data_IF_445896346375
#
_entry.id   IF_445896346375
#
_cell.length_a   1.000
_cell.length_b   1.000
_cell.length_c   1.000
_cell.angle_alpha   90.00
_cell.angle_beta   90.00
_cell.angle_gamma   90.00
#
_symmetry.space_group_name_H-M   'P 1'
#
loop_
_entity.id
_entity.type
_entity.pdbx_description
1 polymer ?
#
# COMPACT_ATOMS: atom_id res chain seq x y z
N UNK A 1 -64.68 10.18 -28.13
CA UNK A 1 -63.79 9.17 -29.22
C UNK A 1 -62.93 10.60 -30.32
N UNK A 2 -61.33 10.43 -30.25
CA UNK A 2 -60.26 9.51 -30.34
C UNK A 2 -59.08 10.32 -29.44
N UNK A 3 -58.59 9.17 -28.84
CA UNK A 3 -57.35 9.68 -27.61
C UNK A 3 -56.37 9.96 -28.33
N UNK A 4 -55.66 10.66 -28.05
CA UNK A 4 -53.93 11.02 -27.44
C UNK A 4 -53.02 10.64 -28.26
N UNK A 5 -51.79 11.81 -28.76
CA UNK A 5 -50.72 11.61 -28.69
C UNK A 5 -49.91 10.05 -28.99
N UNK A 6 -49.11 10.64 -30.19
CA UNK A 6 -47.36 9.81 -30.57
C UNK A 6 -46.81 10.40 -29.85
N UNK A 7 -45.89 10.21 -28.97
CA UNK A 7 -44.86 10.78 -27.90
C UNK A 7 -44.61 9.57 -27.38
N UNK A 8 -42.49 9.36 -28.30
CA UNK A 8 -41.54 9.14 -27.74
C UNK A 8 -41.20 7.66 -26.91
N UNK A 9 -40.81 6.93 -27.83
CA UNK A 9 -40.01 5.66 -26.98
C UNK A 9 -38.66 6.55 -25.95
N UNK A 10 -38.70 6.26 -24.78
CA UNK A 10 -38.00 6.25 -23.94
C UNK A 10 -36.74 5.16 -24.02
N UNK A 11 -35.98 5.67 -24.48
CA UNK A 11 -34.85 4.72 -25.16
C UNK A 11 -34.13 4.96 -23.71
N UNK A 12 -34.31 3.49 -22.50
CA UNK A 12 -33.65 3.24 -21.38
C UNK A 12 -32.29 3.15 -21.95
N UNK A 13 -31.25 4.14 -21.78
CA UNK A 13 -29.87 3.65 -22.01
C UNK A 13 -29.39 3.01 -20.60
N UNK A 14 -28.56 1.69 -20.45
CA UNK A 14 -27.97 1.07 -19.60
C UNK A 14 -26.86 2.02 -18.79
N UNK A 15 -27.40 2.37 -18.12
CA UNK A 15 -25.49 2.44 -17.02
C UNK A 15 -25.33 1.36 -16.52
N UNK A 16 -24.74 0.28 -17.21
CA UNK A 16 -23.76 -0.50 -16.50
C UNK A 16 -22.66 -0.09 -15.24
N UNK A 17 -23.31 0.16 -13.66
CA UNK A 17 -22.77 0.53 -12.47
C UNK A 17 -21.77 -0.60 -12.73
N UNK A 18 -20.19 0.24 -13.32
CA UNK A 18 -19.09 -0.10 -13.07
C UNK A 18 -18.50 0.16 -11.44
N UNK A 19 -18.22 -1.10 -10.83
CA UNK A 19 -17.42 -0.93 -9.71
C UNK A 19 -18.26 -0.14 -8.26
N UNK A 20 -18.53 -0.98 -7.26
CA UNK A 20 -18.64 -0.28 -5.97
C UNK A 20 -17.14 0.62 -5.65
N UNK A 21 -17.75 2.11 -5.46
CA UNK A 21 -16.95 3.04 -5.20
C UNK A 21 -16.33 2.51 -3.33
N UNK A 22 -16.13 1.62 -3.05
CA UNK A 22 -14.92 1.28 -1.69
C UNK A 22 -13.23 1.31 -2.01
N UNK A 23 -13.16 1.93 -3.41
CA UNK A 23 -11.80 2.33 -3.75
C UNK A 23 -11.58 3.81 -2.66
N UNK A 24 -10.65 3.69 -1.34
CA UNK A 24 -9.70 5.04 -1.30
C UNK A 24 -10.03 5.38 -0.24
N UNK A 25 -11.34 5.13 0.37
CA UNK A 25 -11.26 5.47 2.19
C UNK A 25 -10.22 5.20 2.89
N UNK A 26 -9.26 6.19 2.94
CA UNK A 26 -7.86 5.50 4.31
C UNK A 26 -7.94 5.15 5.17
N UNK A 27 -7.35 3.71 5.87
CA UNK A 27 -7.57 3.01 6.75
C UNK A 27 -8.05 3.86 7.63
N UNK A 28 -9.23 4.23 8.66
CA UNK A 28 -8.76 5.02 10.04
C UNK A 28 -8.01 4.67 11.06
N UNK A 29 -7.85 3.13 11.48
CA UNK A 29 -6.55 3.11 12.04
C UNK A 29 -5.39 3.27 11.87
N UNK A 30 -5.10 3.37 11.02
CA UNK A 30 -3.44 3.97 10.18
C UNK A 30 -3.00 5.16 10.95
N UNK A 31 -4.30 5.91 11.29
CA UNK A 31 -4.08 7.68 11.34
C UNK A 31 -3.07 7.92 12.58
N UNK A 32 -2.94 7.07 13.51
CA UNK A 32 -2.07 7.41 14.58
C UNK A 32 -0.39 7.32 14.60
N UNK A 33 -0.76 6.13 12.89
CA UNK A 33 0.82 5.95 12.80
C UNK A 33 1.21 7.01 11.23
N UNK A 34 0.49 7.70 10.78
CA UNK A 34 0.74 8.49 9.48
C UNK A 34 1.89 9.30 10.54
N UNK A 35 2.56 9.64 9.06
CA UNK A 35 3.40 11.30 9.70
C UNK A 35 5.34 10.55 9.21
N UNK A 36 6.12 11.41 9.43
CA UNK A 36 7.57 11.15 9.61
C UNK A 36 8.00 10.77 11.05
N UNK A 37 8.64 9.62 10.80
CA UNK A 37 9.79 8.80 11.87
C UNK A 37 10.83 8.73 12.23
N UNK A 38 11.86 8.86 12.85
CA UNK A 38 12.75 8.97 12.90
C UNK A 38 13.38 7.68 14.52
N UNK A 39 14.12 7.20 13.65
CA UNK A 39 14.74 6.01 14.94
C UNK A 39 15.17 6.24 15.89
N UNK A 40 14.95 6.08 17.38
CA UNK A 40 16.15 6.46 18.72
C UNK A 40 16.75 4.99 18.85
N UNK A 41 16.13 3.97 18.37
CA UNK A 41 17.30 2.94 18.62
C UNK A 41 17.21 1.92 17.76
N UNK A 42 18.08 1.18 16.59
CA UNK A 42 17.81 0.53 15.94
C UNK A 42 19.06 -1.06 16.34
N UNK A 43 18.21 -2.22 16.64
CA UNK A 43 19.05 -2.78 17.70
C UNK A 43 19.20 -4.14 15.96
N UNK A 44 20.12 -4.45 15.81
CA UNK A 44 20.29 -5.69 15.32
C UNK A 44 21.11 -7.29 15.96
N UNK A 45 20.20 -8.21 16.34
CA UNK A 45 21.08 -9.65 16.69
C UNK A 45 21.38 -9.94 15.69
N UNK A 46 22.79 -11.03 16.28
CA UNK A 46 22.91 -12.18 15.39
C UNK A 46 21.88 -13.13 15.15
N UNK A 47 21.75 -13.46 14.58
CA UNK A 47 21.25 -14.64 14.17
C UNK A 47 21.76 -16.01 14.69
N UNK A 48 23.05 -15.78 15.10
CA UNK A 48 23.69 -17.62 15.05
C UNK A 48 24.27 -17.01 16.98
N UNK A 49 23.95 -16.07 17.45
CA UNK A 49 24.33 -15.78 18.70
C UNK A 49 23.65 -14.66 19.79
N UNK A 50 22.21 -15.07 19.82
CA UNK A 50 21.35 -14.01 19.89
C UNK A 50 21.71 -12.89 20.99
N UNK A 51 22.65 -13.31 21.72
CA UNK A 51 23.36 -12.50 22.72
C UNK A 51 24.10 -11.51 22.40
N UNK A 52 24.35 -11.73 21.18
CA UNK A 52 24.93 -10.53 20.60
C UNK A 52 24.17 -9.64 20.16
N UNK A 53 24.26 -8.35 20.04
CA UNK A 53 22.81 -7.42 19.92
C UNK A 53 24.19 -6.17 19.46
N UNK A 54 23.73 -5.00 18.55
CA UNK A 54 24.24 -3.94 18.16
C UNK A 54 23.39 -2.60 18.12
N UNK A 55 23.50 -1.62 18.99
CA UNK A 55 22.44 -0.86 17.94
C UNK A 55 23.10 0.04 17.06
N UNK A 56 22.66 -0.10 15.81
CA UNK A 56 23.28 0.67 14.87
C UNK A 56 23.08 2.33 14.77
N UNK A 57 22.05 2.66 15.61
CA UNK A 57 22.18 4.18 16.28
C UNK A 57 23.14 4.59 17.25
N UNK A 58 23.38 3.91 17.70
CA UNK A 58 24.24 4.16 18.96
C UNK A 58 25.81 4.55 17.84
N UNK A 59 26.07 3.76 16.99
CA UNK A 59 27.37 3.77 15.86
C UNK A 59 26.93 4.77 14.74
N UNK A 60 25.97 5.91 15.23
CA UNK A 60 25.92 6.74 14.12
C UNK A 60 25.53 7.01 12.88
N UNK A 61 24.56 5.46 12.46
CA UNK A 61 22.98 5.50 11.49
C UNK A 61 22.19 6.35 11.82
N UNK A 62 21.55 6.58 10.77
CA UNK A 62 20.33 7.08 10.84
C UNK A 62 19.03 6.13 9.85
N UNK A 63 17.99 5.80 11.17
CA UNK A 63 16.80 4.80 10.29
C UNK A 63 15.51 6.13 10.17
N UNK A 64 15.10 6.75 8.85
CA UNK A 64 13.97 7.26 8.86
C UNK A 64 12.89 7.52 8.02
N UNK A 65 11.35 6.77 8.62
CA UNK A 65 10.29 6.08 7.97
C UNK A 65 9.57 7.24 8.28
N UNK A 66 8.73 7.39 6.98
CA UNK A 66 7.72 8.36 5.86
C UNK A 66 6.27 6.67 6.09
N UNK A 67 5.51 7.24 6.61
CA UNK A 67 4.26 6.45 6.73
C UNK A 67 3.08 7.46 5.40
N UNK A 68 2.41 7.15 4.89
CA UNK A 68 1.63 7.71 4.15
C UNK A 68 0.26 7.31 4.32
N UNK A 69 -0.89 8.12 4.45
CA UNK A 69 -2.33 7.49 4.93
C UNK A 69 -2.96 6.78 3.94
N UNK A 70 -2.47 6.20 2.57
CA UNK A 70 -2.83 5.56 1.71
C UNK A 70 -2.32 4.37 2.21
N UNK A 71 -1.63 3.86 3.41
CA UNK A 71 -0.89 2.26 3.70
C UNK A 71 0.12 2.21 3.05
N UNK A 72 0.84 3.14 2.09
CA UNK A 72 2.46 3.58 1.97
C UNK A 72 3.43 3.31 2.34
N UNK A 73 4.44 2.96 2.62
CA UNK A 73 5.81 3.62 3.68
C UNK A 73 7.15 4.01 2.81
N UNK A 74 7.69 4.82 3.16
CA UNK A 74 9.69 4.64 2.76
C UNK A 74 10.22 4.43 3.93
N UNK A 75 11.41 3.65 3.79
CA UNK A 75 11.86 3.90 4.98
C UNK A 75 13.80 3.86 4.14
N UNK A 76 13.85 4.70 4.94
CA UNK A 76 16.19 5.06 4.39
C UNK A 76 16.51 4.67 6.01
N UNK A 77 17.64 3.81 5.48
CA UNK A 77 18.87 3.55 6.70
C UNK A 77 19.59 4.20 6.04
N UNK A 78 20.73 5.04 6.79
CA UNK A 78 22.17 5.25 6.19
C UNK A 78 22.81 4.80 7.47
N UNK A 79 23.75 3.56 6.78
CA UNK A 79 25.15 3.30 7.72
C UNK A 79 26.11 3.49 7.09
N UNK A 80 27.25 3.40 7.86
CA UNK A 80 28.45 4.06 7.25
C UNK A 80 28.55 4.81 5.98
N UNK A 81 27.52 5.56 5.77
CA UNK A 81 27.34 7.07 4.78
C UNK A 81 27.13 5.92 3.13
N UNK A 82 26.41 5.14 3.20
CA UNK A 82 25.97 4.30 2.53
C UNK A 82 24.58 4.40 2.57
N UNK A 83 23.43 4.98 2.10
CA UNK A 83 21.81 5.16 1.73
C UNK A 83 21.22 3.74 1.66
N UNK A 84 20.52 2.85 2.40
CA UNK A 84 19.35 1.75 1.55
C UNK A 84 18.04 2.48 1.77
N UNK A 85 17.30 2.47 0.53
CA UNK A 85 15.95 2.91 0.55
C UNK A 85 15.14 1.71 0.61
N UNK A 86 13.99 1.65 1.22
CA UNK A 86 13.33 0.36 1.20
C UNK A 86 11.78 1.15 1.24
N UNK A 87 10.52 0.55 0.22
CA UNK A 87 9.49 0.62 -0.34
C UNK A 87 8.18 0.06 0.27
N UNK A 88 7.57 0.30 0.37
CA UNK A 88 5.75 -1.20 0.62
C UNK A 88 4.76 -0.52 1.51
N UNK A 89 4.13 -1.61 1.66
CA UNK A 89 2.84 -1.42 2.38
C UNK A 89 3.27 -1.53 3.86
N UNK A 90 2.03 -1.06 4.08
CA UNK A 90 2.20 -1.36 6.18
C UNK A 90 0.62 -2.23 6.42
N UNK A 91 0.82 -3.09 7.13
CA UNK A 91 -0.35 -3.74 7.83
C UNK A 91 -0.67 -3.53 9.70
N UNK A 92 -1.37 -3.77 10.00
CA UNK A 92 -1.30 -3.76 11.56
C UNK A 92 -1.10 -4.92 12.09
N UNK A 93 -0.46 -5.13 13.09
CA UNK A 93 -0.86 -6.36 14.52
C UNK A 93 -1.07 -5.39 15.50
N UNK A 94 -2.44 -5.62 15.83
CA UNK A 94 -3.23 -5.13 16.65
C UNK A 94 -3.39 -3.73 16.89
N UNK A 95 -3.60 -2.85 18.16
CA UNK A 95 -3.99 -1.70 18.02
C UNK A 95 -2.34 -0.65 18.33
N UNK A 96 -1.26 -1.37 18.32
CA UNK A 96 0.50 -0.31 18.91
C UNK A 96 1.13 -1.25 17.79
N UNK A 97 1.05 -2.17 17.16
CA UNK A 97 2.29 -2.51 15.98
C UNK A 97 1.98 -2.33 14.43
N UNK A 98 3.01 -2.14 13.91
CA UNK A 98 2.63 -1.84 12.52
C UNK A 98 4.39 -2.89 11.66
N UNK A 99 3.52 -3.42 10.78
CA UNK A 99 4.11 -4.61 10.23
C UNK A 99 4.57 -3.73 8.82
N UNK A 100 5.82 -3.86 8.42
CA UNK A 100 6.10 -3.25 7.51
C UNK A 100 6.31 -4.27 6.10
N UNK A 101 5.69 -4.12 5.26
CA UNK A 101 5.45 -5.34 4.42
C UNK A 101 5.98 -4.57 3.16
N UNK A 102 7.31 -5.11 3.19
CA UNK A 102 8.43 -4.30 2.00
C UNK A 102 8.21 -5.11 0.42
N UNK A 103 7.60 -3.95 -0.33
CA UNK A 103 7.54 -4.78 -1.99
C UNK A 103 8.64 -4.88 -2.36
N UNK A 104 9.24 -5.94 -2.23
CA UNK A 104 10.65 -6.72 -3.56
C UNK A 104 9.70 -6.52 -4.68
N UNK A 105 11.03 -5.43 -6.06
CA UNK A 105 10.22 -5.77 -7.59
C UNK A 105 10.59 -7.45 -7.96
N UNK A 106 9.54 -7.74 -7.84
CA UNK A 106 9.13 -9.02 -8.86
C UNK A 106 9.99 -8.56 -9.82
N UNK A 107 10.81 -9.70 -10.43
CA UNK A 107 11.44 -9.90 -11.92
C UNK A 107 9.94 -9.75 -13.01
N UNK A 108 9.84 -8.70 -13.51
CA UNK A 108 8.70 -8.86 -14.70
C UNK A 108 8.41 -9.62 -15.34
N UNK A 109 7.37 -9.99 -14.41
CA UNK A 109 6.12 -11.19 -15.27
C UNK A 109 5.59 -10.73 -16.36
N UNK A 110 5.61 -11.00 -17.57
CA UNK A 110 5.43 -10.30 -18.70
C UNK A 110 3.66 -10.73 -18.96
N UNK A 111 2.79 -9.99 -18.04
CA UNK A 111 1.62 -9.99 -18.01
C UNK A 111 1.35 -10.08 -19.41
N UNK A 112 0.75 -10.61 -20.03
CA UNK A 112 -0.05 -10.67 -21.42
C UNK A 112 -1.41 -10.52 -20.59
N UNK A 113 -1.97 -9.70 -21.57
CA UNK A 113 -3.82 -9.51 -21.34
C UNK A 113 -4.45 -10.51 -22.05
N UNK A 114 -5.10 -11.16 -21.30
CA UNK A 114 -5.65 -12.53 -21.54
C UNK A 114 -7.30 -11.49 -21.49
N UNK A 115 -7.51 -11.20 -22.78
CA UNK A 115 -8.69 -10.45 -23.04
C UNK A 115 -9.76 -11.72 -23.94
N UNK A 116 -10.93 -12.18 -22.38
CA UNK A 116 -11.59 -13.13 -22.36
C UNK A 116 -12.70 -12.54 -23.70
N UNK A 117 -12.17 -12.73 -24.91
CA UNK A 117 -13.71 -12.84 -25.86
C UNK A 117 -14.60 -13.52 -25.49
N UNK A 118 -15.72 -12.93 -24.40
CA UNK A 118 -17.35 -13.38 -24.62
C UNK A 118 -17.54 -13.38 -26.21
N UNK A 119 -17.78 -14.52 -26.92
CA UNK A 119 -18.62 -14.45 -27.59
C UNK A 119 -19.83 -15.47 -27.42
N UNK A 120 -20.75 -14.23 -27.56
CA UNK A 120 -21.98 -15.06 -27.71
C UNK A 120 -22.21 -15.17 -28.94
N UNK A 121 -22.82 -16.12 -29.48
CA UNK A 121 -23.67 -16.75 -30.53
C UNK A 121 -24.96 -17.51 -30.00
#
# INVERSE_FOLDING_TARGET
>A
MRRRWVGVIALAVALSSCGDDDALAPDPSLAPFVGDWRAASLVVASPVAPDLSVDLIELGSSFDLNIQRSGHYTAILVFAGQGQTEIGQISLSGPSAVILDREFPLPREISRPSCSTALIA
#
